data_IF_146009031499
#
_entry.id   IF_146009031499
#
_cell.length_a   1.000
_cell.length_b   1.000
_cell.length_c   1.000
_cell.angle_alpha   90.00
_cell.angle_beta   90.00
_cell.angle_gamma   90.00
#
_symmetry.space_group_name_H-M   'P 1'
#
loop_
_entity.id
_entity.type
_entity.pdbx_description
1 polymer ?
#
# COMPACT_ATOMS: atom_id res chain seq x y z
N UNK A 1 32.39 6.00 -0.86
CA UNK A 1 31.09 6.53 0.23
C UNK A 1 29.93 6.72 -0.57
N UNK A 2 28.85 5.75 -0.25
CA UNK A 2 27.61 6.31 -0.58
C UNK A 2 27.03 7.20 0.14
N UNK A 3 26.50 8.33 -0.51
CA UNK A 3 25.41 9.25 0.88
C UNK A 3 24.51 8.74 1.60
N UNK A 4 24.66 8.87 2.92
CA UNK A 4 23.51 8.65 4.04
C UNK A 4 22.09 8.52 3.18
N UNK A 5 21.79 9.12 2.21
CA UNK A 5 20.38 9.74 1.41
C UNK A 5 20.50 8.12 0.78
N UNK A 6 21.70 7.93 0.18
CA UNK A 6 21.48 7.09 -0.92
C UNK A 6 21.51 5.27 -0.11
N UNK A 7 22.19 5.23 0.72
CA UNK A 7 22.26 4.00 1.68
C UNK A 7 20.73 3.80 2.28
N UNK A 8 19.68 4.91 2.62
CA UNK A 8 18.68 5.41 2.97
C UNK A 8 17.62 4.72 1.65
N UNK A 9 17.84 5.65 0.63
CA UNK A 9 17.00 4.85 -0.29
C UNK A 9 17.15 3.09 -0.68
N UNK A 10 18.68 2.63 -0.73
CA UNK A 10 18.74 1.08 -1.05
C UNK A 10 18.15 0.42 0.72
N UNK A 11 17.83 0.84 1.03
CA UNK A 11 16.66 0.36 2.00
C UNK A 11 15.25 0.21 1.87
N UNK A 12 14.46 -0.32 0.92
CA UNK A 12 13.53 0.33 0.65
C UNK A 12 11.92 0.32 1.96
N UNK A 13 12.19 -0.26 3.17
CA UNK A 13 11.07 -0.20 3.93
C UNK A 13 11.49 1.37 4.74
N UNK A 14 12.64 1.54 4.97
CA UNK A 14 12.70 2.93 5.16
C UNK A 14 12.40 4.25 3.83
N UNK A 15 12.86 4.20 2.76
CA UNK A 15 12.71 4.77 1.92
C UNK A 15 11.19 4.57 1.95
N UNK A 16 10.11 4.07 1.69
CA UNK A 16 8.76 3.70 1.76
C UNK A 16 8.26 5.04 3.31
N UNK A 17 8.62 4.48 4.27
CA UNK A 17 8.38 5.62 5.44
C UNK A 17 8.57 6.68 5.36
N UNK A 18 9.83 6.89 4.90
CA UNK A 18 10.65 7.92 4.88
C UNK A 18 9.57 8.88 3.10
N UNK A 19 9.14 8.72 2.70
CA UNK A 19 7.81 9.06 1.67
C UNK A 19 6.73 9.37 2.62
N UNK A 20 6.39 8.11 3.24
CA UNK A 20 5.15 8.69 3.53
C UNK A 20 4.68 9.84 4.68
N UNK A 21 5.94 9.87 5.39
CA UNK A 21 6.02 11.05 6.48
C UNK A 21 6.27 12.81 5.64
N UNK A 22 7.05 12.77 5.02
CA UNK A 22 7.36 13.90 3.59
C UNK A 22 6.20 14.48 3.61
N UNK A 23 5.15 13.16 2.95
CA UNK A 23 3.74 13.36 2.18
C UNK A 23 2.70 13.88 3.21
N UNK A 24 3.10 13.75 4.12
CA UNK A 24 2.33 14.28 5.67
C UNK A 24 0.93 13.18 5.84
N UNK A 25 1.50 11.80 5.71
CA UNK A 25 0.91 10.75 6.08
C UNK A 25 0.93 10.66 7.31
N UNK A 26 -0.47 11.04 8.51
CA UNK A 26 -0.73 10.67 9.42
C UNK A 26 -1.13 9.47 9.98
N UNK A 27 -1.97 8.61 9.03
CA UNK A 27 -2.09 7.19 9.74
C UNK A 27 -1.95 6.06 8.20
N UNK A 28 -1.76 5.10 9.19
CA UNK A 28 -1.38 4.04 8.09
C UNK A 28 -2.52 2.61 8.72
N UNK A 29 -3.53 2.28 7.96
CA UNK A 29 -3.86 1.02 8.73
C UNK A 29 -3.65 -0.20 7.89
N UNK A 30 -3.73 -0.94 8.85
CA UNK A 30 -3.09 -2.85 7.88
C UNK A 30 -4.15 -4.16 8.27
N UNK A 31 -4.13 -4.71 7.58
CA UNK A 31 -4.09 -6.06 8.19
C UNK A 31 -2.82 -6.39 8.34
N UNK A 32 -2.34 -7.15 8.95
CA UNK A 32 -0.66 -7.54 9.13
C UNK A 32 0.04 -8.18 8.16
N UNK A 33 0.90 -8.11 7.55
CA UNK A 33 1.54 -9.41 6.10
C UNK A 33 2.53 -9.20 6.39
N UNK A 34 3.16 -10.32 6.20
CA UNK A 34 4.63 -10.75 6.94
C UNK A 34 5.58 -9.91 5.88
N UNK A 35 5.36 -9.88 4.55
CA UNK A 35 5.89 -9.19 3.74
C UNK A 35 6.42 -7.44 3.74
N UNK A 36 5.06 -6.68 4.67
CA UNK A 36 4.97 -5.33 4.99
C UNK A 36 5.23 -5.24 6.58
N UNK A 37 6.46 -6.23 6.88
CA UNK A 37 5.87 -6.52 8.47
C UNK A 37 6.72 -5.57 8.70
N UNK A 38 8.41 -5.38 8.41
CA UNK A 38 9.26 -3.91 8.59
C UNK A 38 8.76 -2.63 8.38
N UNK A 39 8.19 -2.76 7.92
CA UNK A 39 7.58 -1.26 6.93
C UNK A 39 6.65 -1.05 8.47
N UNK A 40 6.16 -1.62 8.25
CA UNK A 40 4.72 -1.58 9.67
C UNK A 40 5.37 -1.81 10.88
N UNK A 41 6.41 -2.03 11.52
CA UNK A 41 6.96 -1.91 12.63
C UNK A 41 7.74 -0.84 12.70
N UNK A 42 8.33 -0.02 11.51
CA UNK A 42 8.86 0.93 11.27
C UNK A 42 8.12 2.25 11.33
N UNK A 43 6.72 2.26 11.15
CA UNK A 43 5.41 2.71 11.32
C UNK A 43 5.22 3.71 12.53
N UNK A 44 5.31 1.98 13.32
CA UNK A 44 4.46 2.10 14.48
C UNK A 44 5.66 2.95 15.58
N UNK A 45 6.87 2.98 15.08
CA UNK A 45 7.78 3.22 15.97
C UNK A 45 8.60 4.71 15.74
N UNK A 46 7.48 5.57 14.39
CA UNK A 46 7.66 6.79 13.81
C UNK A 46 6.69 7.61 14.46
N UNK A 47 7.02 8.56 15.39
CA UNK A 47 6.48 9.67 16.23
C UNK A 47 5.73 10.62 15.08
N UNK A 48 4.43 11.19 15.44
CA UNK A 48 3.28 11.54 14.49
C UNK A 48 2.81 10.58 13.56
N UNK A 49 3.15 9.36 13.01
CA UNK A 49 2.55 8.85 12.72
C UNK A 49 1.03 7.51 13.69
N UNK A 50 0.00 7.38 13.18
CA UNK A 50 -0.19 6.49 13.24
C UNK A 50 -0.67 5.06 12.93
N UNK A 51 -0.08 4.06 13.59
CA UNK A 51 -0.54 2.24 12.90
C UNK A 51 -2.13 2.07 13.54
N UNK A 52 -2.56 1.71 12.78
CA UNK A 52 -3.66 0.83 12.93
C UNK A 52 -3.82 -0.49 12.74
N UNK A 53 -3.93 -1.36 13.36
CA UNK A 53 -3.97 -2.90 13.20
C UNK A 53 -5.85 -3.49 12.99
N UNK A 54 -6.06 -3.65 11.77
CA UNK A 54 -7.50 -3.93 12.00
C UNK A 54 -7.37 -5.59 11.70
N UNK A 55 -8.85 -6.40 12.00
CA UNK A 55 -8.81 -7.36 11.81
C UNK A 55 -9.08 -8.56 10.72
N UNK A 56 -9.80 -7.28 9.52
CA UNK A 56 -10.73 -7.47 8.02
C UNK A 56 -10.38 -6.28 7.30
N UNK A 57 -10.21 -6.90 5.70
CA UNK A 57 -9.52 -5.99 5.02
C UNK A 57 -10.38 -4.87 4.68
N UNK A 58 -11.78 -5.49 4.93
CA UNK A 58 -12.95 -4.05 4.55
C UNK A 58 -13.25 -3.05 5.99
N UNK A 59 -12.76 -3.84 7.18
CA UNK A 59 -12.59 -2.97 7.95
C UNK A 59 -11.57 -2.39 7.94
N UNK A 60 -10.26 -2.48 7.66
CA UNK A 60 -9.11 -1.28 7.24
C UNK A 60 -9.75 -0.47 6.14
N UNK A 61 -10.68 -0.65 5.42
CA UNK A 61 -10.85 0.18 4.15
C UNK A 61 -11.40 1.26 5.21
N UNK A 62 -12.68 0.74 5.91
CA UNK A 62 -14.02 1.65 6.32
C UNK A 62 -13.18 2.49 7.08
N UNK A 63 -11.91 2.36 8.25
CA UNK A 63 -11.19 3.58 8.82
C UNK A 63 -10.54 3.92 7.77
N UNK A 64 -9.80 3.31 6.78
CA UNK A 64 -8.78 4.77 5.90
C UNK A 64 -9.87 5.90 5.42
N UNK A 65 -11.11 5.34 4.66
CA UNK A 65 -11.91 6.16 4.40
C UNK A 65 -12.49 6.97 5.85
N UNK A 66 -13.10 6.89 6.91
CA UNK A 66 -13.20 7.43 8.49
C UNK A 66 -12.30 8.52 8.54
N UNK A 67 -11.05 7.99 8.53
CA UNK A 67 -10.06 9.17 8.30
C UNK A 67 -9.48 9.96 7.66
N UNK A 68 -9.64 9.51 6.59
CA UNK A 68 -9.75 10.65 5.26
C UNK A 68 -11.05 11.71 5.34
N UNK A 69 -11.79 11.28 5.64
CA UNK A 69 -13.28 12.15 5.96
C UNK A 69 -13.02 12.68 7.37
N UNK A 70 -12.20 12.70 8.31
CA UNK A 70 -11.34 13.57 9.81
C UNK A 70 -10.70 14.31 9.29
N UNK A 71 -10.21 14.41 7.65
CA UNK A 71 -9.07 15.48 7.19
C UNK A 71 -7.37 14.76 7.18
N UNK A 72 -7.52 13.47 7.75
CA UNK A 72 -5.60 12.83 7.90
C UNK A 72 -6.09 11.70 6.74
N UNK A 73 -4.37 12.41 6.28
CA UNK A 73 -4.22 12.16 4.95
C UNK A 73 -3.59 10.59 5.54
N UNK A 74 -4.26 9.59 5.19
CA UNK A 74 -4.49 8.08 5.17
C UNK A 74 -3.29 6.76 4.25
N UNK A 75 -2.82 5.94 4.11
CA UNK A 75 -2.17 5.01 3.70
C UNK A 75 -2.67 3.60 4.40
N UNK A 76 -3.48 2.74 3.26
CA UNK A 76 -3.63 1.44 3.64
C UNK A 76 -2.66 0.54 3.02
N UNK A 77 -2.07 -0.10 4.07
CA UNK A 77 -0.94 -1.41 3.81
C UNK A 77 -1.66 -2.90 3.91
N UNK A 78 -1.89 -3.30 2.84
CA UNK A 78 -2.76 -4.98 2.43
C UNK A 78 -1.99 -5.82 2.14
N UNK A 79 -2.44 -7.14 1.89
CA UNK A 79 -2.18 -8.14 1.15
C UNK A 79 -2.95 -8.15 -0.10
N UNK A 80 -2.50 -8.20 -1.36
CA UNK A 80 -3.35 -8.36 -2.75
C UNK A 80 -4.22 -9.55 -2.73
N UNK A 81 -4.73 -10.45 -1.63
CA UNK A 81 -5.60 -11.26 -1.46
C UNK A 81 -6.77 -10.61 -0.68
N UNK A 82 -6.20 -9.73 0.59
CA UNK A 82 -7.10 -8.81 1.14
C UNK A 82 -8.30 -7.45 0.30
N UNK A 83 -7.22 -7.14 -0.39
CA UNK A 83 -7.74 -6.21 -2.02
C UNK A 83 -9.52 -6.95 -2.52
N UNK A 84 -9.12 -8.74 -3.08
CA UNK A 84 -9.96 -9.07 -3.37
C UNK A 84 -11.43 -9.62 -2.67
N UNK A 85 -10.81 -9.53 -1.16
CA UNK A 85 -11.75 -9.91 -0.52
C UNK A 85 -12.74 -8.31 -0.34
N UNK A 86 -11.95 -7.24 -0.09
CA UNK A 86 -12.68 -6.11 -0.02
C UNK A 86 -13.58 -5.45 -1.48
N UNK A 87 -13.59 -6.13 -2.39
CA UNK A 87 -13.96 -5.54 -4.01
C UNK A 87 -15.27 -4.77 -3.58
N UNK A 88 -16.27 -5.23 -2.78
CA UNK A 88 -17.69 -4.70 -3.13
C UNK A 88 -17.88 -3.97 -2.30
N UNK A 89 -16.76 -3.27 -1.03
CA UNK A 89 -16.53 -2.19 -0.30
C UNK A 89 -15.46 -0.83 -1.26
N UNK A 90 -14.79 -1.60 -1.82
CA UNK A 90 -14.13 -0.62 -2.78
C UNK A 90 -14.60 0.32 -3.86
N UNK A 91 -15.39 -0.42 -4.32
CA UNK A 91 -16.78 -0.31 -5.46
C UNK A 91 -17.84 0.78 -4.65
N UNK A 92 -18.23 0.27 -3.45
CA UNK A 92 -19.33 0.86 -2.88
C UNK A 92 -19.26 2.19 -1.61
N UNK A 93 -17.59 1.86 -1.61
CA UNK A 93 -17.35 2.67 -0.18
C UNK A 93 -16.40 3.87 -0.81
N UNK A 94 -14.76 3.09 -1.49
CA UNK A 94 -13.77 4.12 -1.64
C UNK A 94 -13.93 4.96 -2.72
N UNK A 95 -14.23 4.39 -4.18
CA UNK A 95 -14.48 4.59 -5.52
C UNK A 95 -15.80 5.36 -5.48
N UNK A 96 -16.56 4.99 -4.97
CA UNK A 96 -17.93 6.03 -5.09
C UNK A 96 -18.04 6.88 -4.43
N UNK A 97 -17.37 7.45 -3.26
CA UNK A 97 -17.34 8.67 -2.78
C UNK A 97 -16.18 9.19 -2.74
N UNK A 98 -15.53 8.65 -3.50
CA UNK A 98 -14.24 9.86 -4.14
C UNK A 98 -12.97 9.57 -3.40
N UNK A 99 -12.82 8.57 -2.51
CA UNK A 99 -11.63 8.95 -1.47
C UNK A 99 -10.20 8.48 -2.07
N UNK A 100 -9.44 9.41 -1.95
CA UNK A 100 -8.00 9.17 -2.44
C UNK A 100 -7.05 8.51 -1.82
N UNK A 101 -7.29 7.38 -1.67
CA UNK A 101 -6.66 6.35 -0.74
C UNK A 101 -5.23 6.08 -1.60
N UNK A 102 -4.03 5.96 -0.69
CA UNK A 102 -2.99 5.37 -1.40
C UNK A 102 -3.20 3.96 -0.67
N UNK A 103 -2.84 3.02 -1.59
CA UNK A 103 -2.48 1.43 -1.11
C UNK A 103 -1.39 0.78 -1.40
N UNK A 104 -0.64 0.70 -0.40
CA UNK A 104 0.74 -0.14 -0.78
C UNK A 104 0.16 -1.72 -0.92
N UNK A 105 0.23 -2.46 -1.19
CA UNK A 105 -0.06 -3.80 -1.58
C UNK A 105 1.17 -4.97 -2.29
N UNK A 106 1.12 -5.65 -1.14
CA UNK A 106 2.30 -6.97 -1.06
C UNK A 106 1.42 -7.87 -2.09
N UNK A 107 2.33 -7.70 -3.62
CA UNK A 107 1.64 -8.69 -4.53
C UNK A 107 2.65 -10.03 -4.08
N UNK A 108 1.77 -10.63 -3.47
CA UNK A 108 1.58 -12.52 -3.60
C UNK A 108 1.59 -13.38 -4.70
N UNK A 109 1.78 -14.71 -4.90
CA UNK A 109 1.44 -15.23 -5.80
C UNK A 109 2.27 -14.76 -7.63
N UNK A 110 3.43 -13.89 -7.33
CA UNK A 110 4.26 -13.27 -8.32
C UNK A 110 5.30 -14.78 -8.64
N UNK A 111 6.26 -14.70 -10.07
CA UNK A 111 7.06 -15.69 -10.00
C UNK A 111 8.36 -15.88 -9.16
N UNK A 112 8.73 -14.63 -8.54
CA UNK A 112 9.57 -14.57 -7.09
C UNK A 112 9.08 -15.36 -5.62
N UNK A 113 7.83 -15.31 -5.46
CA UNK A 113 6.94 -15.82 -4.57
C UNK A 113 7.48 -17.37 -4.17
N UNK A 114 7.90 -17.46 -3.51
CA UNK A 114 8.15 -19.15 -3.14
C UNK A 114 7.12 -20.29 -2.57
N UNK A 115 5.93 -19.49 -2.67
CA UNK A 115 4.88 -19.92 -1.75
C UNK A 115 3.47 -20.19 -2.55
N UNK A 116 3.57 -21.47 -3.63
CA UNK A 116 2.94 -22.07 -4.76
C UNK A 116 1.03 -21.71 -4.52
N UNK A 117 0.65 -21.98 -3.33
CA UNK A 117 -0.71 -21.43 -3.03
C UNK A 117 -1.13 -20.17 -3.13
N UNK A 118 0.10 -19.35 -3.12
CA UNK A 118 -0.63 -17.81 -3.52
C UNK A 118 -0.89 -17.63 -5.01
N UNK A 119 -0.08 -18.41 -5.99
CA UNK A 119 0.06 -18.55 -7.29
C UNK A 119 -1.76 -18.36 -7.86
N UNK A 120 -2.68 -19.31 -7.47
CA UNK A 120 -4.35 -17.98 -7.86
C UNK A 120 -4.68 -17.27 -7.55
N UNK A 121 -3.93 -16.77 -6.21
CA UNK A 121 -4.27 -15.11 -6.07
C UNK A 121 -3.50 -14.01 -6.55
N UNK A 122 -2.45 -14.26 -7.13
CA UNK A 122 -1.54 -13.51 -7.97
C UNK A 122 -2.14 -13.60 -9.52
N UNK A 123 -2.72 -14.16 -9.80
CA UNK A 123 -3.10 -14.29 -11.22
C UNK A 123 -4.91 -13.67 -11.62
N UNK A 124 -5.23 -13.50 -10.49
CA UNK A 124 -6.89 -12.78 -10.24
C UNK A 124 -6.55 -11.35 -9.75
N UNK A 125 -5.36 -11.07 -9.12
CA UNK A 125 -5.31 -9.83 -8.86
C UNK A 125 -5.55 -8.82 -9.77
N UNK A 126 -4.49 -8.53 -10.61
CA UNK A 126 -4.91 -7.83 -11.51
C UNK A 126 -5.55 -7.74 -12.46
N UNK A 127 -6.34 -8.66 -13.10
CA UNK A 127 -7.90 -9.08 -13.61
C UNK A 127 -9.38 -8.53 -13.11
N UNK A 128 -9.14 -8.44 -11.56
CA UNK A 128 -10.25 -8.51 -10.68
C UNK A 128 -10.19 -6.66 -10.46
N UNK A 129 -8.68 -6.37 -10.14
CA UNK A 129 -8.89 -5.00 -10.26
C UNK A 129 -9.07 -4.12 -11.26
N UNK A 130 -8.85 -4.92 -12.45
CA UNK A 130 -9.46 -4.19 -13.92
C UNK A 130 -11.01 -3.96 -13.96
N UNK A 131 -11.44 -5.19 -13.64
CA UNK A 131 -12.92 -5.35 -13.30
C UNK A 131 -13.48 -4.72 -12.70
N UNK A 132 -13.30 -4.22 -11.33
CA UNK A 132 -13.71 -3.35 -10.24
C UNK A 132 -13.07 -1.91 -10.51
N UNK A 133 -12.52 -1.57 -11.40
CA UNK A 133 -11.89 -0.13 -11.85
C UNK A 133 -10.89 0.66 -10.75
N UNK A 134 -10.56 -0.39 -9.88
CA UNK A 134 -9.47 -0.17 -9.34
C UNK A 134 -7.95 0.69 -9.86
N UNK A 135 -7.80 1.40 -10.14
CA UNK A 135 -6.08 2.06 -10.27
C UNK A 135 -5.15 1.56 -10.03
N UNK A 136 -4.14 1.08 -10.68
CA UNK A 136 -3.13 0.65 -10.28
C UNK A 136 -1.94 0.13 -10.92
N UNK A 137 -0.80 -0.12 -10.47
CA UNK A 137 0.48 -0.32 -10.89
C UNK A 137 1.12 -1.11 -10.21
N UNK A 138 2.00 -1.81 -11.14
CA UNK A 138 3.40 -2.32 -10.17
C UNK A 138 4.30 -1.82 -10.03
N UNK A 139 5.43 -2.08 -8.66
CA UNK A 139 6.63 -1.54 -8.90
C UNK A 139 7.17 -2.19 -9.83
N UNK A 140 8.21 -1.01 -9.77
CA UNK A 140 9.56 -1.39 -10.72
C UNK A 140 10.79 -1.65 -9.95
N UNK A 141 11.04 -2.58 -9.48
CA UNK A 141 12.66 -2.93 -8.37
C UNK A 141 13.65 -2.49 -9.08
N UNK A 142 13.97 -1.80 -10.51
CA UNK A 142 15.27 -1.34 -10.65
C UNK A 142 15.37 -0.35 -11.03
N UNK A 143 14.04 0.89 -9.69
CA UNK A 143 13.85 2.16 -9.80
C UNK A 143 13.42 2.01 -7.92
N UNK A 144 14.32 3.40 -7.78
CA UNK A 144 13.98 3.88 -6.13
C UNK A 144 12.41 3.88 -5.85
N UNK A 145 12.10 2.55 -4.58
CA UNK A 145 10.54 2.87 -4.37
C UNK A 145 10.31 3.77 -4.07
N UNK A 146 10.64 5.09 -3.23
CA UNK A 146 10.50 6.04 -2.82
C UNK A 146 9.51 7.07 -3.10
N UNK A 147 10.01 7.57 -4.99
CA UNK A 147 9.74 8.08 -6.13
C UNK A 147 8.06 7.15 -6.89
N UNK A 148 8.47 6.16 -6.81
CA UNK A 148 6.95 5.41 -6.90
C UNK A 148 6.37 5.07 -5.94
N UNK A 149 6.20 5.43 -5.08
CA UNK A 149 5.12 5.45 -3.44
C UNK A 149 4.82 7.14 -3.98
N UNK A 150 5.55 8.09 -4.22
CA UNK A 150 4.83 9.40 -4.36
C UNK A 150 4.47 9.70 -5.49
N UNK A 151 4.69 9.04 -7.00
CA UNK A 151 3.63 9.20 -7.88
C UNK A 151 2.29 8.63 -7.44
N UNK A 152 2.30 7.43 -6.95
CA UNK A 152 1.12 6.38 -6.62
C UNK A 152 -0.02 7.36 -5.71
N UNK A 153 0.69 8.04 -4.50
CA UNK A 153 -0.16 8.84 -3.71
C UNK A 153 -0.67 10.19 -4.27
N UNK A 154 0.59 10.96 -5.13
CA UNK A 154 -0.01 12.22 -5.98
C UNK A 154 -1.15 11.32 -7.22
N UNK A 155 -1.56 10.30 -7.54
CA UNK A 155 -2.03 10.18 -8.59
C UNK A 155 -3.29 9.95 -7.82
N UNK A 156 -3.55 9.55 -6.79
CA UNK A 156 -5.07 8.95 -5.70
C UNK A 156 -5.26 10.26 -5.60
N UNK A 157 -4.62 11.29 -5.01
CA UNK A 157 -5.12 12.78 -4.81
C UNK A 157 -5.53 13.58 -6.02
N UNK A 158 -4.90 13.34 -6.73
CA UNK A 158 -4.90 14.43 -8.25
C UNK A 158 -6.35 13.33 -9.00
N UNK A 159 -6.57 12.34 -8.92
CA UNK A 159 -7.42 11.98 -9.59
C UNK A 159 -8.60 11.73 -8.47
N UNK A 160 -8.73 12.19 -7.48
CA UNK A 160 -9.89 11.81 -6.11
C UNK A 160 -10.54 10.38 -6.42
N UNK A 161 -9.53 9.47 -6.28
CA UNK A 161 -9.29 7.85 -6.51
C UNK A 161 -8.47 6.69 -5.62
N UNK A 162 -9.09 5.88 -5.03
CA UNK A 162 -8.29 4.19 -4.23
C UNK A 162 -7.16 4.52 -5.51
N UNK A 163 -5.65 4.47 -5.20
CA UNK A 163 -5.03 3.78 -6.20
C UNK A 163 -3.90 2.86 -5.56
N UNK A 164 -3.85 1.84 -5.98
CA UNK A 164 -2.84 0.26 -5.59
C UNK A 164 -1.31 0.30 -6.25
N UNK A 165 -0.47 0.65 -5.42
CA UNK A 165 1.15 0.24 -5.78
C UNK A 165 1.04 -1.55 -5.39
N UNK A 166 0.85 -1.99 -6.40
CA UNK A 166 1.64 -3.31 -6.51
C UNK A 166 3.23 -4.08 -6.09
N UNK A 167 3.43 -4.32 -4.74
CA UNK A 167 4.82 -4.16 -4.62
C UNK A 167 5.14 -5.90 -4.13
N UNK A 168 6.24 -6.05 -5.41
CA UNK A 168 6.70 -7.91 -5.06
C UNK A 168 7.76 -8.01 -3.68
N UNK A 169 8.10 -9.01 -3.68
CA UNK A 169 8.76 -9.29 -2.55
C UNK A 169 9.64 -8.37 -2.77
N UNK A 170 10.83 -8.78 -3.43
CA UNK A 170 12.32 -7.78 -3.83
C UNK A 170 11.94 -5.88 -3.54
N UNK A 171 10.71 -6.24 -3.61
CA UNK A 171 10.54 -4.01 -3.36
C UNK A 171 10.23 -4.29 -1.49
N UNK A 172 10.05 -4.88 -0.87
CA UNK A 172 9.27 -4.89 0.72
C UNK A 172 10.37 -5.13 1.64
N UNK A 173 11.37 -6.16 1.20
CA UNK A 173 12.30 -7.28 2.13
C UNK A 173 13.48 -6.93 1.91
N UNK A 174 14.07 -6.02 1.79
CA UNK A 174 15.69 -5.95 1.86
C UNK A 174 16.23 -4.51 2.41
#
# INVERSE_FOLDING_TARGET
MKTSTEALEAHRPSAVLNTLRRLGFGTVVSVPDSWLGEILIRIDQEPGMTLVRATHEEEALAIACGSRLGGVRTALLVQNAGVLSMGAGMVSLAQRYQFPLLMLVSYRGTPDDPVFYHVPKGRATEPVFRGIGLAHTCTDRYRPIGPQVEHAATYAEEASCPFALLMGREDIQW
#
